data_IF_313549344203
#
_entry.id   IF_313549344203
#
_cell.length_a   1.000
_cell.length_b   1.000
_cell.length_c   1.000
_cell.angle_alpha   90.00
_cell.angle_beta   90.00
_cell.angle_gamma   90.00
#
_symmetry.space_group_name_H-M   'P 1'
#
loop_
_entity.id
_entity.type
_entity.pdbx_description
1 polymer ?
#
# COMPACT_ATOMS: atom_id res chain seq x y z
N UNK A 1 0.92 -1.93 -48.89
CA UNK A 1 -0.19 -2.52 -47.92
C UNK A 1 -1.60 -2.85 -48.67
N UNK A 2 -1.97 -3.52 -48.48
CA UNK A 2 -3.21 -3.95 -49.25
C UNK A 2 -4.44 -3.53 -48.23
N UNK A 3 -5.38 -2.89 -48.94
CA UNK A 3 -6.80 -2.73 -47.91
C UNK A 3 -6.94 -3.54 -47.10
N UNK A 4 -7.26 -4.83 -47.36
CA UNK A 4 -7.46 -6.32 -46.05
C UNK A 4 -6.20 -5.87 -44.87
N UNK A 5 -5.19 -5.95 -45.13
CA UNK A 5 -4.02 -5.81 -44.33
C UNK A 5 -4.20 -4.31 -43.32
N UNK A 6 -4.53 -3.09 -44.19
CA UNK A 6 -5.10 -2.34 -42.95
C UNK A 6 -6.00 -2.07 -42.51
N UNK A 7 -7.61 -3.18 -43.05
CA UNK A 7 -8.40 -3.18 -42.12
C UNK A 7 -7.98 -4.28 -41.05
N UNK A 8 -7.56 -5.51 -41.45
CA UNK A 8 -7.07 -6.23 -40.67
C UNK A 8 -6.13 -5.83 -39.39
N UNK A 9 -4.92 -4.65 -39.45
CA UNK A 9 -4.01 -3.39 -38.69
C UNK A 9 -5.09 -2.74 -37.61
N UNK A 10 -6.27 -2.38 -38.58
CA UNK A 10 -7.16 -1.37 -37.85
C UNK A 10 -7.70 -2.16 -36.28
N UNK A 11 -8.67 -3.15 -36.87
CA UNK A 11 -9.24 -3.87 -36.02
C UNK A 11 -8.18 -4.65 -34.88
N UNK A 12 -7.18 -5.72 -34.88
CA UNK A 12 -5.95 -5.58 -33.76
C UNK A 12 -5.80 -4.12 -33.41
N UNK A 13 -5.35 -3.37 -33.44
CA UNK A 13 -5.11 -1.74 -33.06
C UNK A 13 -6.24 -1.80 -32.24
N UNK A 14 -7.36 -1.58 -32.28
CA UNK A 14 -8.58 -1.40 -31.80
C UNK A 14 -8.88 -2.30 -30.54
N UNK A 15 -8.82 -3.47 -31.06
CA UNK A 15 -8.77 -4.38 -29.94
C UNK A 15 -7.86 -4.78 -29.06
N UNK A 16 -6.55 -3.95 -28.98
CA UNK A 16 -5.27 -4.10 -28.48
C UNK A 16 -5.50 -2.54 -27.26
N UNK A 17 -6.27 -1.80 -28.01
CA UNK A 17 -6.38 -0.40 -27.11
C UNK A 17 -7.49 -0.34 -26.10
N UNK A 18 -8.28 -1.70 -26.19
CA UNK A 18 -9.16 -1.57 -25.13
C UNK A 18 -9.05 -2.67 -24.58
N UNK A 19 -7.34 -3.54 -24.06
CA UNK A 19 -6.88 -4.33 -23.04
C UNK A 19 -6.25 -3.17 -21.91
N UNK A 20 -6.76 -3.25 -20.82
CA UNK A 20 -6.53 -2.83 -19.62
C UNK A 20 -5.65 -3.59 -18.68
N UNK A 21 -4.64 -2.97 -18.15
CA UNK A 21 -3.34 -4.20 -17.53
C UNK A 21 -3.34 -3.97 -16.22
N UNK A 22 -2.41 -2.22 -16.40
CA UNK A 22 -1.82 -1.99 -14.73
C UNK A 22 -1.69 -0.42 -14.64
N UNK A 23 -2.42 0.27 -14.05
CA UNK A 23 -2.72 1.96 -14.01
C UNK A 23 -2.64 2.45 -12.84
N UNK A 24 -1.80 3.12 -12.65
CA UNK A 24 -1.97 4.01 -11.46
C UNK A 24 -2.85 4.66 -10.96
N UNK A 25 -3.23 4.65 -9.61
CA UNK A 25 -4.63 5.20 -9.03
C UNK A 25 -4.02 5.97 -7.76
N UNK A 26 -4.79 6.96 -6.64
CA UNK A 26 -4.84 6.60 -5.36
C UNK A 26 -6.29 6.45 -5.25
N UNK A 27 -5.77 6.62 -3.71
CA UNK A 27 -7.42 6.48 -3.21
C UNK A 27 -7.86 7.78 -2.42
N UNK A 28 -9.37 7.52 -3.00
CA UNK A 28 -10.61 8.53 -2.91
C UNK A 28 -11.13 8.24 -1.68
N UNK A 29 -11.60 6.79 -1.07
CA UNK A 29 -11.74 6.28 -0.07
C UNK A 29 -11.39 4.49 0.52
N UNK A 30 -11.96 4.63 1.57
CA UNK A 30 -11.40 2.84 1.77
C UNK A 30 -12.45 2.76 2.98
N UNK A 31 -13.03 1.53 2.95
CA UNK A 31 -13.92 0.29 3.52
C UNK A 31 -13.23 -0.56 4.32
N UNK A 32 -12.75 -0.52 5.39
CA UNK A 32 -11.57 -1.34 6.00
C UNK A 32 -12.59 -2.53 6.40
N UNK A 33 -13.77 -2.73 6.43
CA UNK A 33 -14.40 -3.88 6.31
C UNK A 33 -14.68 -5.00 5.67
N UNK A 34 -14.91 -4.30 4.12
CA UNK A 34 -14.86 -5.28 3.04
C UNK A 34 -13.34 -5.06 2.45
N UNK A 35 -12.26 -4.76 3.15
CA UNK A 35 -10.85 -4.36 2.19
C UNK A 35 -11.21 -3.61 1.14
N UNK A 36 -11.80 -3.00 0.50
CA UNK A 36 -12.19 -2.16 -0.63
C UNK A 36 -11.90 -0.76 -0.78
N UNK A 37 -11.31 -0.23 -1.55
CA UNK A 37 -11.47 1.20 -2.22
C UNK A 37 -11.67 1.86 -2.86
N UNK A 38 -12.06 2.90 -3.14
CA UNK A 38 -12.86 3.67 -4.52
C UNK A 38 -11.47 4.26 -4.67
N UNK A 39 -11.17 4.21 -6.26
CA UNK A 39 -9.63 4.43 -6.73
C UNK A 39 -9.96 5.95 -7.46
N UNK A 40 -8.82 6.24 -7.76
CA UNK A 40 -8.69 7.16 -9.12
C UNK A 40 -7.86 7.31 -9.69
N UNK A 41 -8.17 6.96 -10.97
CA UNK A 41 -6.71 6.77 -11.92
C UNK A 41 -6.23 7.91 -12.41
N UNK A 42 -4.94 7.59 -11.69
CA UNK A 42 -3.87 8.93 -12.24
C UNK A 42 -3.61 9.24 -13.69
N UNK A 43 -4.02 8.59 -14.60
CA UNK A 43 -3.56 9.11 -16.35
C UNK A 43 -4.80 8.34 -17.40
N UNK A 44 -4.56 9.55 -18.17
CA UNK A 44 -5.79 9.57 -19.34
C UNK A 44 -5.48 8.83 -20.15
N UNK A 45 -6.86 8.10 -21.10
CA UNK A 45 -6.79 6.89 -21.91
C UNK A 45 -7.35 7.92 -23.15
N UNK A 46 -7.07 8.48 -24.12
CA UNK A 46 -6.86 8.88 -25.28
C UNK A 46 -7.15 10.59 -25.06
N UNK A 47 -6.90 11.19 -23.77
CA UNK A 47 -7.07 12.42 -23.36
C UNK A 47 -7.70 12.46 -22.11
N UNK A 48 -8.78 11.27 -22.16
CA UNK A 48 -10.18 11.53 -21.02
C UNK A 48 -9.56 10.84 -19.64
N UNK A 49 -9.81 11.69 -19.09
CA UNK A 49 -9.74 10.77 -17.81
C UNK A 49 -11.00 9.95 -17.06
N UNK A 50 -10.50 9.17 -16.55
CA UNK A 50 -11.18 7.83 -16.06
C UNK A 50 -11.87 8.20 -14.72
N UNK A 51 -13.47 7.66 -14.44
CA UNK A 51 -13.86 7.96 -13.31
C UNK A 51 -13.41 7.29 -12.54
N UNK A 52 -13.78 7.40 -11.03
CA UNK A 52 -13.27 6.96 -10.20
C UNK A 52 -13.90 5.52 -10.38
N UNK A 53 -13.24 3.93 -9.64
CA UNK A 53 -13.81 3.09 -9.70
C UNK A 53 -13.92 2.57 -7.82
N UNK A 54 -15.38 2.19 -8.23
CA UNK A 54 -15.39 1.79 -6.69
C UNK A 54 -15.03 0.44 -6.09
N UNK A 55 -15.53 -0.26 -4.96
CA UNK A 55 -15.39 -1.60 -4.63
C UNK A 55 -14.34 -1.88 -4.70
N UNK A 56 -12.64 -1.32 -5.50
CA UNK A 56 -11.61 -2.71 -5.58
C UNK A 56 -11.26 -2.89 -4.39
N UNK A 57 -11.12 -4.60 -4.18
CA UNK A 57 -10.08 -4.89 -3.70
C UNK A 57 -8.98 -4.22 -3.44
N UNK A 58 -8.25 -4.41 -2.32
CA UNK A 58 -6.86 -3.68 -1.60
C UNK A 58 -6.34 -5.37 -1.43
N UNK A 59 -5.11 -5.14 -1.97
CA UNK A 59 -4.12 -6.53 -1.74
C UNK A 59 -3.59 -5.75 -0.10
N UNK A 60 -3.64 -7.00 0.56
CA UNK A 60 -2.73 -7.17 1.77
C UNK A 60 -1.78 -8.23 1.66
N UNK A 61 -0.32 -7.60 2.50
CA UNK A 61 0.52 -9.37 2.61
C UNK A 61 0.04 -10.08 3.74
N UNK A 62 -0.13 -11.26 3.30
CA UNK A 62 -0.53 -12.53 4.47
C UNK A 62 -0.78 -13.33 3.70
N UNK A 63 -1.36 -14.02 4.70
CA UNK A 63 -2.10 -15.97 4.57
C UNK A 63 -3.42 -15.83 5.77
N UNK A 64 -3.59 -17.13 5.99
CA UNK A 64 -4.67 -17.41 6.25
C UNK A 64 -4.41 -17.34 8.33
N UNK A 65 -3.01 -17.64 8.43
CA UNK A 65 -2.63 -17.13 9.97
C UNK A 65 -2.22 -15.78 10.39
N UNK A 66 -1.48 -15.06 9.58
CA UNK A 66 -0.93 -13.95 9.31
C UNK A 66 -0.87 -12.82 8.27
N UNK A 67 -1.38 -11.82 8.37
CA UNK A 67 -1.10 -10.66 7.82
C UNK A 67 -0.35 -8.98 8.45
N UNK A 68 -0.04 -8.71 7.53
CA UNK A 68 0.87 -7.81 8.04
C UNK A 68 -0.14 -6.59 7.21
N UNK A 69 -0.99 -5.86 8.12
CA UNK A 69 -2.04 -4.85 8.23
C UNK A 69 -1.35 -2.68 8.15
N UNK A 70 -1.53 -2.80 6.61
CA UNK A 70 -1.42 -1.09 6.89
C UNK A 70 -2.31 -0.28 6.63
N UNK A 71 -2.05 1.08 7.44
CA UNK A 71 -3.57 1.90 7.16
C UNK A 71 -3.18 2.64 5.63
N UNK A 72 -4.42 2.38 5.18
CA UNK A 72 -4.94 2.98 3.85
C UNK A 72 -5.67 4.14 4.08
N UNK A 73 -4.85 5.46 3.93
CA UNK A 73 -5.85 7.01 3.96
C UNK A 73 -6.10 7.10 2.50
N UNK A 74 -7.31 8.37 2.37
CA UNK A 74 -7.26 9.07 1.11
C UNK A 74 -5.42 9.72 0.90
N UNK A 75 -5.37 9.17 -0.56
CA UNK A 75 -4.47 9.95 -1.18
C UNK A 75 -3.39 9.02 -1.39
N UNK A 76 -3.75 7.63 -0.35
CA UNK A 76 -2.51 6.72 -0.71
C UNK A 76 -1.91 6.13 -2.35
N UNK A 77 -1.07 6.13 -2.48
CA UNK A 77 -0.96 6.04 -4.48
C UNK A 77 -0.55 4.47 -4.21
N UNK A 78 -0.60 3.70 -5.49
CA UNK A 78 -0.56 2.25 -6.06
C UNK A 78 -1.14 1.80 -7.30
N UNK A 79 -1.48 0.96 -7.94
CA UNK A 79 -1.25 0.17 -9.25
C UNK A 79 -2.51 -0.54 -8.75
N UNK A 80 -3.21 -0.08 -9.75
CA UNK A 80 -4.17 -0.88 -10.61
C UNK A 80 -4.14 -2.24 -11.25
N UNK A 81 -4.27 -3.56 -11.17
CA UNK A 81 -3.94 -4.67 -11.89
C UNK A 81 -5.25 -5.32 -12.29
N UNK A 82 -5.93 -5.36 -13.54
CA UNK A 82 -6.68 -5.55 -14.27
C UNK A 82 -7.12 -6.80 -14.44
N UNK A 83 -7.73 -8.19 -14.41
CA UNK A 83 -7.86 -9.39 -14.41
C UNK A 83 -8.14 -9.33 -15.60
N UNK A 84 -7.88 -10.65 -16.26
CA UNK A 84 -7.99 -11.22 -16.81
C UNK A 84 -9.52 -11.90 -17.54
N UNK A 85 -10.59 -11.60 -16.42
CA UNK A 85 -11.93 -12.32 -16.37
C UNK A 85 -12.50 -11.42 -15.22
N UNK A 86 -13.74 -11.35 -15.23
CA UNK A 86 -14.50 -11.19 -14.45
C UNK A 86 -14.36 -11.80 -12.98
N UNK A 87 -14.09 -11.13 -12.38
CA UNK A 87 -13.87 -11.68 -10.53
C UNK A 87 -15.16 -11.49 -9.24
N UNK A 88 -16.14 -11.20 -9.81
CA UNK A 88 -17.20 -10.48 -9.43
C UNK A 88 -17.45 -11.77 -8.80
N UNK A 89 -18.00 -13.24 -9.14
CA UNK A 89 -18.05 -14.38 -8.57
C UNK A 89 -17.00 -14.09 -7.57
N UNK A 90 -16.05 -14.29 -7.46
CA UNK A 90 -14.96 -14.32 -6.76
C UNK A 90 -15.14 -13.42 -5.37
N UNK A 91 -15.38 -12.06 -5.83
CA UNK A 91 -15.19 -11.05 -4.93
C UNK A 91 -16.29 -10.68 -4.08
N UNK A 92 -18.05 -10.92 -4.86
CA UNK A 92 -19.47 -10.97 -4.27
C UNK A 92 -19.67 -12.53 -4.46
N UNK A 93 -19.69 -13.57 -4.23
CA UNK A 93 -20.12 -14.92 -4.68
C UNK A 93 -20.97 -14.73 -5.93
N UNK A 94 -21.16 -14.19 -6.40
CA UNK A 94 -22.61 -13.28 -7.60
C UNK A 94 -22.69 -15.20 -8.25
N UNK A 95 -24.03 -15.25 -8.74
CA UNK A 95 -24.30 -16.44 -9.28
C UNK A 95 -23.55 -16.72 -10.48
N UNK A 96 -23.34 -15.87 -11.43
CA UNK A 96 -23.15 -15.61 -12.65
C UNK A 96 -21.96 -14.82 -12.99
N UNK A 97 -20.83 -15.65 -13.74
CA UNK A 97 -19.20 -14.72 -14.19
C UNK A 97 -20.09 -14.44 -15.66
N UNK A 98 -19.23 -13.13 -15.88
CA UNK A 98 -19.50 -12.66 -17.17
C UNK A 98 -18.35 -13.16 -18.31
N UNK A 99 -18.72 -12.45 -19.49
CA UNK A 99 -17.42 -12.69 -20.53
C UNK A 99 -16.39 -11.24 -20.52
N UNK A 100 -16.56 -10.19 -19.06
CA UNK A 100 -15.91 -9.27 -19.82
C UNK A 100 -14.24 -9.73 -19.55
N UNK A 101 -13.40 -9.16 -20.16
CA UNK A 101 -12.14 -9.15 -19.87
C UNK A 101 -11.44 -7.76 -19.90
N UNK A 102 -10.12 -8.04 -18.78
CA UNK A 102 -9.65 -6.82 -19.09
C UNK A 102 -10.15 -5.92 -19.15
N UNK A 103 -11.35 -5.30 -17.65
CA UNK A 103 -11.82 -4.40 -17.46
C UNK A 103 -11.54 -3.58 -16.36
N UNK A 104 -11.49 -2.23 -16.24
CA UNK A 104 -11.43 -1.36 -15.15
C UNK A 104 -12.52 -2.08 -13.76
N UNK A 105 -13.67 -2.30 -14.21
CA UNK A 105 -14.55 -2.54 -13.33
C UNK A 105 -14.25 -4.54 -12.11
N UNK A 106 -13.10 -4.86 -12.90
CA UNK A 106 -12.32 -6.12 -12.85
C UNK A 106 -11.29 -6.10 -12.53
N UNK A 107 -11.10 -5.38 -11.11
CA UNK A 107 -9.78 -5.18 -10.91
C UNK A 107 -9.32 -5.29 -9.31
N UNK A 108 -8.22 -5.39 -9.12
CA UNK A 108 -7.16 -5.25 -8.28
C UNK A 108 -6.51 -4.14 -7.55
N UNK A 109 -6.45 -3.46 -6.26
CA UNK A 109 -5.04 -2.64 -5.72
C UNK A 109 -4.22 -2.74 -5.22
N UNK A 110 -2.85 -2.68 -5.56
CA UNK A 110 -1.72 -2.77 -4.87
C UNK A 110 -0.93 -1.26 -4.20
N UNK A 111 -1.20 -1.40 -3.20
CA UNK A 111 -0.98 -0.15 -2.31
C UNK A 111 0.68 0.26 -2.47
N UNK A 112 1.37 1.50 -2.64
CA UNK A 112 3.01 1.60 -2.36
C UNK A 112 3.75 1.38 -3.39
N UNK A 113 3.21 1.16 -4.78
CA UNK A 113 3.78 2.45 -5.66
C UNK A 113 3.90 3.77 -5.87
N UNK A 114 4.49 4.41 -5.79
CA UNK A 114 4.43 5.60 -5.72
C UNK A 114 5.36 6.78 -6.74
N UNK A 115 4.48 8.18 -7.34
CA UNK A 115 5.11 9.05 -8.36
C UNK A 115 6.31 9.45 -7.68
N UNK A 116 7.11 10.56 -8.32
CA UNK A 116 8.58 10.83 -7.72
C UNK A 116 8.12 12.23 -6.64
N UNK A 117 6.25 12.78 -7.04
CA UNK A 117 6.18 13.70 -6.00
C UNK A 117 5.56 12.93 -4.78
N UNK A 118 5.03 11.26 -4.66
CA UNK A 118 4.34 10.33 -3.81
C UNK A 118 5.84 10.31 -3.33
N UNK A 119 7.07 10.42 -3.65
CA UNK A 119 8.05 10.00 -2.99
C UNK A 119 8.12 9.59 -1.31
N UNK A 120 8.58 8.12 -0.78
CA UNK A 120 8.84 8.34 0.56
C UNK A 120 10.12 9.23 1.25
N UNK A 121 9.39 9.81 1.70
CA UNK A 121 10.86 11.14 2.49
C UNK A 121 11.99 10.80 3.75
N UNK A 122 12.63 10.97 3.11
CA UNK A 122 13.84 10.88 4.16
C UNK A 122 14.29 8.97 4.04
N UNK A 123 14.00 8.22 2.82
CA UNK A 123 14.09 7.01 2.43
C UNK A 123 15.45 6.58 2.46
N UNK A 124 16.07 5.59 3.84
CA UNK A 124 17.44 5.58 3.95
C UNK A 124 17.41 4.27 3.02
N UNK A 125 18.53 3.88 1.98
CA UNK A 125 18.30 2.45 1.25
C UNK A 125 19.69 1.47 2.27
N UNK A 126 19.08 1.20 3.58
CA UNK A 126 19.81 0.48 4.67
C UNK A 126 19.29 -0.40 5.71
N UNK A 127 18.94 -1.41 4.77
CA UNK A 127 18.25 -3.07 5.84
C UNK A 127 16.71 -2.45 5.49
N UNK A 128 16.01 -3.13 6.26
CA UNK A 128 14.30 -3.63 6.50
C UNK A 128 13.72 -2.64 7.49
N UNK A 129 13.02 -1.82 7.28
CA UNK A 129 12.43 -0.91 7.97
C UNK A 129 10.72 -0.85 7.71
N UNK A 130 10.18 -0.83 9.08
CA UNK A 130 8.65 -0.93 9.05
C UNK A 130 8.51 0.70 9.80
N UNK A 131 7.93 1.44 9.11
CA UNK A 131 7.79 3.12 9.56
C UNK A 131 6.51 3.74 9.22
N UNK A 132 6.38 4.99 9.98
CA UNK A 132 5.19 6.00 9.24
C UNK A 132 6.00 6.40 8.48
N UNK A 133 5.15 7.31 7.29
CA UNK A 133 5.23 8.17 6.18
C UNK A 133 6.50 9.22 6.37
N UNK A 134 6.42 9.63 7.42
CA UNK A 134 7.34 10.44 7.71
C UNK A 134 8.52 10.45 8.31
N UNK A 135 8.84 9.07 8.45
CA UNK A 135 9.68 8.54 9.50
C UNK A 135 10.09 8.46 10.88
N UNK A 136 9.10 8.99 11.53
CA UNK A 136 9.16 9.49 12.94
C UNK A 136 8.84 8.40 13.99
N UNK A 137 8.58 7.25 13.49
CA UNK A 137 7.96 6.20 13.96
C UNK A 137 8.64 5.30 13.41
N UNK A 138 9.49 3.99 13.80
CA UNK A 138 9.89 2.98 12.96
C UNK A 138 10.21 1.56 13.89
N UNK A 139 10.36 0.52 13.12
CA UNK A 139 11.45 -0.79 13.59
C UNK A 139 12.26 -0.85 12.65
N UNK A 140 13.56 -0.92 12.88
CA UNK A 140 14.68 -0.81 11.65
C UNK A 140 15.95 -1.76 11.93
N UNK A 141 15.48 -3.07 11.05
CA UNK A 141 16.82 -3.56 10.91
C UNK A 141 17.71 -3.05 9.76
N UNK A 142 18.97 -2.65 10.36
CA UNK A 142 19.77 -2.31 9.33
C UNK A 142 20.69 -3.16 8.87
N UNK A 143 21.55 -2.46 7.92
CA UNK A 143 22.35 -3.75 6.91
C UNK A 143 23.21 -4.40 7.54
N UNK A 144 24.05 -3.52 8.91
CA UNK A 144 25.25 -3.82 9.78
C UNK A 144 24.59 -4.98 10.28
N UNK A 145 23.48 -5.19 10.72
CA UNK A 145 22.72 -6.12 11.81
C UNK A 145 21.80 -5.15 13.02
N UNK A 146 22.46 -3.61 13.27
CA UNK A 146 21.40 -3.35 14.20
C UNK A 146 20.13 -3.26 14.20
N UNK A 147 19.35 -2.95 15.24
CA UNK A 147 17.85 -3.28 15.51
C UNK A 147 17.78 -1.72 16.09
N UNK A 148 17.53 -0.79 15.00
CA UNK A 148 16.76 0.73 16.11
C UNK A 148 15.14 0.66 16.09
N UNK A 149 14.76 1.31 16.81
CA UNK A 149 12.91 1.51 17.28
C UNK A 149 12.79 2.79 17.53
N UNK A 150 12.37 3.78 17.24
CA UNK A 150 11.97 5.02 17.87
C UNK A 150 10.91 5.14 19.24
N UNK A 151 10.48 4.08 19.41
CA UNK A 151 9.04 4.23 20.35
C UNK A 151 9.83 3.12 21.83
N UNK A 152 9.02 3.24 22.45
CA UNK A 152 9.58 2.22 23.75
C UNK A 152 8.94 0.94 23.58
N UNK A 153 10.21 0.12 23.61
CA UNK A 153 10.29 -1.36 23.86
C UNK A 153 9.30 -1.88 25.12
N UNK A 154 8.28 -2.45 24.34
CA UNK A 154 7.49 -3.60 26.07
C UNK A 154 8.22 -5.40 26.13
N UNK A 155 8.68 -5.26 27.01
CA UNK A 155 8.74 -6.90 27.33
C UNK A 155 7.76 -7.06 28.28
N UNK A 156 6.94 -8.09 27.52
CA UNK A 156 5.43 -8.70 28.83
C UNK A 156 6.98 -9.77 29.22
N UNK A 157 7.59 -10.52 29.08
CA UNK A 157 8.62 -11.31 30.45
C UNK A 157 10.03 -10.89 30.56
N UNK A 158 10.28 -11.31 31.29
CA UNK A 158 12.14 -11.29 31.44
C UNK A 158 12.71 -10.98 30.06
N UNK A 159 13.36 -10.19 29.89
CA UNK A 159 14.28 -9.83 28.92
C UNK A 159 15.74 -10.23 29.97
N UNK A 160 16.96 -11.32 29.52
CA UNK A 160 17.95 -11.75 29.60
C UNK A 160 19.15 -10.39 28.30
N UNK A 161 20.55 -10.15 28.97
CA UNK A 161 21.39 -9.14 28.30
C UNK A 161 22.39 -10.34 28.66
N UNK A 162 22.96 -10.89 27.80
CA UNK A 162 24.37 -11.36 28.10
C UNK A 162 25.51 -10.43 28.24
N UNK A 163 25.72 -9.61 27.38
CA UNK A 163 26.43 -8.88 27.19
C UNK A 163 26.45 -7.31 28.16
N UNK A 164 26.05 -6.81 27.58
CA UNK A 164 26.48 -5.10 28.21
C UNK A 164 25.00 -4.33 28.10
N UNK A 165 24.51 -3.66 29.43
CA UNK A 165 23.60 -2.29 29.18
C UNK A 165 24.26 -1.12 29.44
N UNK A 166 24.09 -0.38 28.54
CA UNK A 166 24.33 1.12 28.98
C UNK A 166 23.16 2.06 28.40
N UNK A 167 22.90 2.42 30.18
CA UNK A 167 21.65 3.67 29.96
C UNK A 167 22.08 4.75 30.54
N UNK A 168 21.38 6.04 29.97
CA UNK A 168 21.64 7.45 30.42
C UNK A 168 20.37 7.14 31.44
N UNK A 169 20.86 7.91 32.51
CA UNK A 169 19.44 7.83 33.65
C UNK A 169 19.52 9.27 34.23
N UNK A 170 18.00 9.96 33.93
CA UNK A 170 17.85 11.61 34.50
C UNK A 170 17.55 11.56 35.68
N UNK A 171 18.13 12.21 36.47
CA UNK A 171 17.22 12.31 37.98
C UNK A 171 17.00 14.09 37.82
N UNK A 172 15.85 13.50 38.83
CA UNK A 172 14.49 14.86 38.77
C UNK A 172 15.08 15.11 40.61
N UNK A 173 15.59 16.54 40.58
CA UNK A 173 15.57 16.58 42.27
C UNK A 173 14.03 17.06 42.62
N UNK A 174 13.73 16.52 43.60
CA UNK A 174 12.86 17.17 44.41
C UNK A 174 13.11 17.88 45.65
N UNK A 175 12.71 19.31 45.25
CA UNK A 175 12.94 19.98 46.52
C UNK A 175 11.77 19.90 47.70
N UNK A 176 12.43 19.58 48.98
CA UNK A 176 12.08 19.10 50.20
C UNK A 176 12.25 21.03 50.87
N UNK A 177 11.17 21.47 50.72
CA UNK A 177 11.27 22.55 51.72
C UNK A 177 10.61 22.17 52.94
N UNK A 178 11.11 22.18 53.51
CA UNK A 178 11.14 22.46 54.83
C UNK A 178 11.00 23.35 55.66
N UNK A 179 9.71 23.67 55.81
CA UNK A 179 8.93 24.92 56.71
C UNK A 179 9.46 24.21 58.33
N UNK A 180 10.26 25.24 58.52
CA UNK A 180 11.14 25.21 60.12
C UNK A 180 9.61 25.86 60.48
N UNK A 181 8.72 25.16 61.74
CA UNK A 181 8.55 26.09 62.81
C UNK A 181 9.00 26.53 63.85
#
# INVERSE_FOLDING_TARGET
MTELEEAIVAVVTNHIKKIYTDIPAKVVSYDAKKQQATLQPLIKIDGVKLNPIPAVPVQHIGGLGWTVAIQIDKGTEGIIKCCMRDIGTWLHNSKKQTNRKFSLTDTTFSPGYRSEEGAIPNLENNGIQLRSNDGKNYVWLKNDGDLYTSGNIHCKNQSVVTERVTQKVKFYPVLVIRTLI
#
